data_IF_394450348369
#
_entry.id   IF_394450348369
#
_cell.length_a   1.000
_cell.length_b   1.000
_cell.length_c   1.000
_cell.angle_alpha   90.00
_cell.angle_beta   90.00
_cell.angle_gamma   90.00
#
_symmetry.space_group_name_H-M   'P 1'
#
loop_
_entity.id
_entity.type
_entity.pdbx_description
1 polymer ?
#
# COMPACT_ATOMS: atom_id res chain seq x y z
N UNK A 1 -80.93 -64.90 -14.01
CA UNK A 1 -80.59 -66.21 -13.00
C UNK A 1 -79.21 -65.80 -12.54
N UNK A 2 -79.24 -66.17 -11.22
CA UNK A 2 -78.31 -65.89 -10.28
C UNK A 2 -77.24 -64.40 -10.28
N UNK A 3 -77.86 -63.69 -9.09
CA UNK A 3 -77.05 -63.52 -7.90
C UNK A 3 -75.61 -63.40 -7.43
N UNK A 4 -75.47 -62.43 -6.81
CA UNK A 4 -75.56 -61.88 -5.90
C UNK A 4 -73.66 -62.68 -5.09
N UNK A 5 -72.93 -61.25 -4.80
CA UNK A 5 -72.45 -61.72 -3.58
C UNK A 5 -71.41 -60.77 -2.84
N UNK A 6 -72.09 -59.42 -2.14
CA UNK A 6 -71.40 -58.77 -1.32
C UNK A 6 -70.46 -59.23 -0.28
N UNK A 7 -69.55 -58.94 -0.43
CA UNK A 7 -68.18 -58.90 0.82
C UNK A 7 -67.78 -57.47 1.22
N UNK A 8 -67.88 -56.73 1.95
CA UNK A 8 -67.31 -55.83 1.86
C UNK A 8 -66.25 -55.54 2.90
N UNK A 9 -65.13 -54.93 2.43
CA UNK A 9 -64.39 -54.67 2.95
C UNK A 9 -63.85 -53.22 4.32
N UNK A 10 -63.75 -54.05 5.41
CA UNK A 10 -63.56 -52.73 6.26
C UNK A 10 -62.50 -51.69 5.90
N UNK A 11 -62.55 -50.25 6.25
CA UNK A 11 -61.77 -49.51 6.08
C UNK A 11 -61.03 -48.88 7.31
N UNK A 12 -59.44 -49.39 7.22
CA UNK A 12 -58.63 -49.18 8.60
C UNK A 12 -58.15 -47.59 7.72
N UNK A 13 -58.61 -46.74 8.79
CA UNK A 13 -57.83 -45.11 9.12
C UNK A 13 -56.82 -45.24 9.95
N UNK A 14 -55.68 -45.55 8.77
CA UNK A 14 -54.47 -45.06 9.73
C UNK A 14 -53.80 -43.74 9.94
N UNK A 15 -54.36 -43.22 11.08
CA UNK A 15 -54.23 -41.55 11.39
C UNK A 15 -52.26 -41.41 11.26
N UNK A 16 -52.29 -41.18 10.68
CA UNK A 16 -50.37 -40.90 10.36
C UNK A 16 -50.85 -39.12 11.14
N UNK A 17 -50.37 -39.85 12.31
CA UNK A 17 -49.35 -38.08 13.20
C UNK A 17 -48.35 -38.16 12.58
N UNK A 18 -48.39 -36.68 11.92
CA UNK A 18 -47.21 -36.52 11.23
C UNK A 18 -46.25 -35.50 12.96
N UNK A 19 -45.92 -36.11 13.27
CA UNK A 19 -44.84 -35.35 14.37
C UNK A 19 -44.13 -34.28 13.75
N UNK A 20 -44.56 -32.81 13.60
CA UNK A 20 -43.73 -32.10 13.36
C UNK A 20 -42.67 -32.04 14.07
N UNK A 21 -41.28 -31.94 14.20
CA UNK A 21 -40.02 -31.79 14.18
C UNK A 21 -39.75 -30.49 14.11
N UNK A 22 -40.25 -29.08 14.49
CA UNK A 22 -39.55 -28.02 14.60
C UNK A 22 -38.29 -28.01 15.31
N UNK A 23 -37.24 -27.86 14.10
CA UNK A 23 -35.99 -27.91 13.89
C UNK A 23 -35.79 -26.02 14.47
N UNK A 24 -35.95 -25.71 15.51
CA UNK A 24 -35.49 -24.52 16.27
C UNK A 24 -34.09 -24.45 16.19
N UNK A 25 -33.89 -23.93 14.62
CA UNK A 25 -32.72 -22.98 14.25
C UNK A 25 -32.21 -22.27 15.35
N UNK A 26 -31.18 -22.76 16.34
CA UNK A 26 -30.93 -21.60 17.21
C UNK A 26 -29.85 -20.76 16.09
N UNK A 27 -30.58 -19.83 16.14
CA UNK A 27 -29.69 -18.17 15.36
C UNK A 27 -28.83 -18.00 16.47
N UNK A 28 -27.91 -18.46 16.61
CA UNK A 28 -26.31 -17.82 17.82
C UNK A 28 -26.80 -16.34 17.39
N UNK A 29 -26.66 -15.33 18.49
CA UNK A 29 -26.60 -13.85 17.96
C UNK A 29 -25.46 -13.74 17.41
N UNK A 30 -25.56 -13.07 16.38
CA UNK A 30 -23.93 -12.89 15.35
C UNK A 30 -23.49 -11.88 16.58
N UNK A 31 -23.00 -11.81 17.34
CA UNK A 31 -22.08 -11.12 17.87
C UNK A 31 -21.06 -10.41 16.55
N UNK A 32 -20.78 -9.21 16.73
CA UNK A 32 -20.16 -8.36 15.88
C UNK A 32 -18.62 -8.69 16.59
N UNK A 33 -18.10 -9.52 15.48
CA UNK A 33 -16.61 -10.09 15.99
C UNK A 33 -15.62 -8.39 15.66
N UNK A 34 -14.88 -8.26 16.70
CA UNK A 34 -14.37 -7.46 16.47
C UNK A 34 -12.61 -7.74 16.03
N UNK A 35 -11.87 -6.39 15.47
CA UNK A 35 -10.29 -7.33 15.04
C UNK A 35 -9.57 -7.75 16.36
N UNK A 36 -9.99 -7.61 17.36
CA UNK A 36 -9.63 -8.17 18.55
C UNK A 36 -9.93 -9.36 19.20
N UNK A 37 -11.11 -9.94 18.39
CA UNK A 37 -11.41 -11.41 18.31
C UNK A 37 -10.96 -12.45 17.22
N UNK A 38 -10.34 -11.51 16.14
CA UNK A 38 -9.68 -12.08 15.28
C UNK A 38 -8.14 -11.85 15.09
N UNK A 39 -7.79 -11.04 15.80
CA UNK A 39 -6.14 -10.86 15.71
C UNK A 39 -5.22 -11.89 15.21
N UNK A 40 -5.40 -13.25 15.81
CA UNK A 40 -4.55 -14.41 15.27
C UNK A 40 -5.11 -14.75 13.85
N UNK A 41 -6.53 -14.72 13.29
CA UNK A 41 -6.66 -15.08 12.22
C UNK A 41 -6.22 -14.74 10.99
N UNK A 42 -5.92 -13.13 11.34
CA UNK A 42 -5.68 -12.28 10.17
C UNK A 42 -4.67 -13.18 9.72
N UNK A 43 -4.88 -13.43 8.32
CA UNK A 43 -3.95 -13.90 6.94
C UNK A 43 -3.46 -12.81 6.14
N UNK A 44 -2.27 -13.17 5.84
CA UNK A 44 -1.44 -12.46 5.08
C UNK A 44 -2.00 -12.16 3.88
N UNK A 45 -2.40 -10.76 3.78
CA UNK A 45 -2.92 -10.63 1.92
C UNK A 45 -1.96 -10.94 1.07
N UNK A 46 -2.49 -11.44 -0.08
CA UNK A 46 -1.23 -12.08 -1.29
C UNK A 46 -0.44 -10.94 -1.69
N UNK A 47 0.46 -11.16 -2.72
CA UNK A 47 1.28 -9.61 -3.06
C UNK A 47 0.90 -8.15 -4.18
N UNK A 48 0.40 -7.82 -3.82
CA UNK A 48 -0.14 -6.54 -5.17
C UNK A 48 0.53 -7.04 -6.17
N UNK A 49 0.07 -7.09 -7.10
CA UNK A 49 0.33 -6.93 -8.39
C UNK A 49 1.24 -5.58 -8.76
N UNK A 50 2.82 -6.04 -9.68
CA UNK A 50 3.92 -4.65 -9.65
C UNK A 50 3.76 -4.90 -11.53
N UNK A 51 3.54 -3.17 -11.79
CA UNK A 51 2.96 -3.07 -13.30
C UNK A 51 4.28 -2.11 -14.11
N UNK A 52 4.33 -2.41 -15.05
CA UNK A 52 5.38 -1.65 -16.05
C UNK A 52 4.73 -0.28 -16.10
N UNK A 53 5.43 0.97 -15.76
CA UNK A 53 5.12 2.27 -16.26
C UNK A 53 5.99 3.33 -16.72
N UNK A 54 5.09 3.93 -17.59
CA UNK A 54 6.02 5.12 -18.23
C UNK A 54 5.67 6.43 -17.81
N UNK A 55 6.82 7.14 -17.54
CA UNK A 55 6.74 8.41 -16.87
C UNK A 55 6.71 9.56 -17.77
N UNK A 56 6.18 10.65 -18.18
CA UNK A 56 6.81 12.54 -18.72
C UNK A 56 7.83 12.27 -17.65
N UNK A 57 8.74 12.93 -18.10
CA UNK A 57 9.90 13.34 -17.24
C UNK A 57 9.66 14.78 -17.17
N UNK A 58 9.14 15.53 -17.55
CA UNK A 58 8.67 16.92 -17.59
C UNK A 58 8.07 17.42 -16.48
N UNK A 59 6.60 16.50 -16.32
CA UNK A 59 5.60 16.37 -15.38
C UNK A 59 5.55 15.56 -14.12
N UNK A 60 6.92 14.79 -13.83
CA UNK A 60 6.94 13.55 -12.99
C UNK A 60 8.39 14.43 -11.79
N UNK A 61 8.26 13.89 -10.83
CA UNK A 61 9.39 14.21 -9.53
C UNK A 61 10.04 12.96 -9.02
N UNK A 62 11.17 12.70 -9.13
CA UNK A 62 11.47 11.67 -8.25
C UNK A 62 11.78 11.89 -6.51
N UNK A 63 11.14 11.92 -5.35
CA UNK A 63 11.04 12.05 -4.57
C UNK A 63 12.03 10.62 -3.74
N UNK A 64 13.10 11.21 -3.05
CA UNK A 64 14.37 10.31 -2.05
C UNK A 64 13.80 11.04 -0.65
N UNK A 65 13.41 9.67 -0.05
CA UNK A 65 12.52 10.44 1.27
C UNK A 65 13.98 9.56 2.37
N UNK A 66 14.17 10.37 3.12
CA UNK A 66 14.84 10.19 4.16
C UNK A 66 16.55 9.10 4.30
N UNK A 67 17.01 9.33 3.14
CA UNK A 67 18.15 8.43 3.01
C UNK A 67 19.48 9.20 3.92
N UNK A 68 19.18 9.44 5.06
CA UNK A 68 20.12 10.03 5.91
C UNK A 68 20.89 8.89 6.99
N UNK A 69 21.66 8.84 6.97
CA UNK A 69 22.86 7.98 8.08
C UNK A 69 21.96 7.82 9.49
N UNK A 70 21.33 8.91 10.05
CA UNK A 70 20.90 8.35 11.31
C UNK A 70 19.48 6.87 11.07
N UNK A 71 19.01 6.95 10.05
CA UNK A 71 18.35 6.32 9.76
C UNK A 71 18.24 5.07 8.78
N UNK A 72 18.60 5.44 7.38
CA UNK A 72 19.21 4.55 6.78
C UNK A 72 20.82 4.30 6.71
N UNK A 73 20.77 3.12 7.69
CA UNK A 73 22.12 2.83 8.16
C UNK A 73 22.06 0.84 8.82
N UNK A 74 23.39 0.15 8.62
CA UNK A 74 23.35 -1.21 8.19
C UNK A 74 22.39 -2.12 9.97
N UNK A 75 22.68 -0.88 11.39
CA UNK A 75 21.98 -1.36 12.68
C UNK A 75 20.79 -1.05 12.46
N UNK A 76 19.95 -0.32 12.34
CA UNK A 76 18.64 -0.38 12.36
C UNK A 76 17.81 -0.65 10.85
N UNK A 77 18.60 -0.38 9.91
CA UNK A 77 17.75 -0.85 8.54
C UNK A 77 18.51 -0.98 7.35
N UNK A 78 18.84 -2.49 7.64
CA UNK A 78 19.82 -2.86 6.52
C UNK A 78 19.37 -3.10 5.12
N UNK A 79 18.16 -3.16 4.90
CA UNK A 79 17.48 -3.45 3.73
C UNK A 79 17.11 -1.96 3.02
N UNK A 80 17.36 -0.51 4.03
CA UNK A 80 17.53 0.53 3.63
C UNK A 80 19.00 0.68 2.69
N UNK A 81 20.28 0.30 3.31
CA UNK A 81 21.04 0.03 2.53
C UNK A 81 21.04 -0.74 1.09
N UNK A 82 20.44 -1.87 1.63
CA UNK A 82 20.03 -2.50 0.24
C UNK A 82 19.71 -2.40 -0.69
N UNK A 83 18.55 -1.19 -0.87
CA UNK A 83 17.67 -0.75 -1.63
C UNK A 83 18.86 0.41 -2.45
N UNK A 84 20.07 1.10 -1.85
CA UNK A 84 20.73 1.65 -2.35
C UNK A 84 20.98 2.08 -3.68
N UNK A 85 21.75 0.73 -4.05
CA UNK A 85 22.37 0.51 -5.05
C UNK A 85 21.40 0.69 -6.57
N UNK A 86 19.96 0.32 -6.26
CA UNK A 86 18.65 0.55 -7.42
C UNK A 86 18.29 2.23 -7.18
N UNK A 87 17.97 2.52 -6.11
CA UNK A 87 17.62 4.24 -6.03
C UNK A 87 18.88 5.04 -6.72
N UNK A 88 19.89 4.42 -6.69
CA UNK A 88 21.42 5.34 -7.55
C UNK A 88 21.15 5.44 -8.67
N UNK A 89 20.71 3.91 -9.11
CA UNK A 89 20.65 4.11 -10.82
C UNK A 89 18.85 4.77 -11.26
N UNK A 90 18.02 5.07 -10.75
CA UNK A 90 17.05 5.43 -10.96
C UNK A 90 16.75 6.97 -10.38
N UNK A 91 17.74 7.12 -9.83
CA UNK A 91 18.36 9.28 -9.54
C UNK A 91 18.84 9.26 -10.60
N UNK A 92 19.96 8.35 -11.24
CA UNK A 92 21.19 8.74 -12.55
C UNK A 92 20.26 8.93 -13.99
N UNK A 93 19.02 8.20 -13.88
CA UNK A 93 18.32 7.95 -14.95
C UNK A 93 17.42 8.99 -14.95
N UNK A 94 16.67 9.61 -13.91
CA UNK A 94 16.04 10.76 -13.66
C UNK A 94 16.36 12.01 -14.00
N UNK A 95 17.87 12.37 -13.41
CA UNK A 95 18.61 13.13 -13.54
C UNK A 95 19.25 13.35 -14.99
N UNK A 96 19.30 12.37 -16.13
CA UNK A 96 19.60 12.54 -17.01
C UNK A 96 18.40 12.42 -18.16
N UNK A 97 17.35 12.41 -17.66
CA UNK A 97 16.04 12.56 -18.43
C UNK A 97 15.74 14.27 -17.67
N UNK A 98 16.63 14.58 -17.39
CA UNK A 98 15.48 16.43 -16.00
C UNK A 98 14.46 16.25 -15.58
N UNK A 99 14.24 14.96 -15.10
CA UNK A 99 13.11 15.11 -14.29
C UNK A 99 13.39 15.27 -12.44
N UNK A 100 12.53 16.28 -12.18
CA UNK A 100 12.44 16.95 -11.00
C UNK A 100 13.27 15.80 -9.84
N UNK A 101 14.02 16.20 -9.23
CA UNK A 101 14.94 15.56 -7.87
C UNK A 101 14.27 16.42 -6.95
N UNK A 102 13.78 15.79 -5.42
CA UNK A 102 13.72 16.60 -4.47
C UNK A 102 13.92 15.63 -2.91
N UNK A 103 14.67 15.74 -1.93
CA UNK A 103 14.94 14.96 -0.93
C UNK A 103 14.88 15.93 -0.04
N UNK A 104 14.01 14.33 1.03
CA UNK A 104 13.87 15.08 2.18
C UNK A 104 14.57 14.51 3.57
N UNK A 105 14.52 15.17 4.54
CA UNK A 105 15.21 14.46 5.75
C UNK A 105 14.52 14.46 6.99
N UNK A 106 14.88 13.68 7.88
CA UNK A 106 14.06 13.70 9.00
C UNK A 106 14.92 14.89 9.90
N UNK A 107 14.23 15.18 10.92
CA UNK A 107 14.42 15.96 11.76
C UNK A 107 15.57 15.94 12.39
N UNK A 108 16.26 16.82 12.64
CA UNK A 108 18.03 16.82 13.03
C UNK A 108 19.13 16.76 11.98
N UNK A 109 18.68 16.20 10.63
CA UNK A 109 19.53 15.87 9.54
C UNK A 109 19.81 16.47 8.82
N UNK A 110 20.93 16.62 8.16
CA UNK A 110 21.20 17.94 6.86
C UNK A 110 21.83 17.02 5.52
N UNK A 111 21.41 17.81 4.86
CA UNK A 111 21.95 17.67 3.05
C UNK A 111 24.16 16.30 3.54
N UNK A 112 24.25 16.65 4.28
CA UNK A 112 25.39 15.82 4.37
C UNK A 112 25.43 14.61 5.27
N UNK A 113 24.07 14.31 5.78
CA UNK A 113 24.10 12.48 6.31
C UNK A 113 23.41 12.31 4.97
N UNK A 114 22.99 12.45 3.95
CA UNK A 114 22.28 11.51 2.90
C UNK A 114 23.23 10.79 2.48
N UNK A 115 23.19 9.26 2.13
CA UNK A 115 24.01 8.58 1.67
C UNK A 115 24.83 9.16 0.57
N UNK A 116 26.02 8.88 0.84
CA UNK A 116 27.18 9.53 -0.66
C UNK A 116 26.72 9.24 -2.23
N UNK A 117 26.27 8.06 -2.66
CA UNK A 117 25.80 7.66 -3.49
C UNK A 117 24.57 7.54 -3.47
N UNK A 118 23.49 8.72 -3.02
CA UNK A 118 22.30 9.48 -3.40
C UNK A 118 22.44 11.02 -2.87
N UNK A 119 24.03 11.65 -2.77
CA UNK A 119 24.08 13.19 -2.41
C UNK A 119 23.42 14.04 -3.41
N UNK A 120 22.55 15.05 -3.19
CA UNK A 120 21.77 16.12 -3.83
C UNK A 120 23.21 17.11 -4.58
N UNK A 121 22.59 16.94 -5.80
CA UNK A 121 22.91 18.46 -6.85
C UNK A 121 22.99 19.42 -6.14
N UNK A 122 23.71 20.69 -6.39
CA UNK A 122 23.59 21.70 -6.27
C UNK A 122 21.71 22.48 -7.38
N UNK A 123 20.85 22.91 -6.55
CA UNK A 123 19.64 23.02 -6.79
C UNK A 123 18.56 22.13 -7.09
N UNK A 124 18.80 20.97 -6.58
CA UNK A 124 17.64 20.34 -6.28
C UNK A 124 17.29 20.07 -4.61
N UNK A 125 16.20 20.60 -4.33
CA UNK A 125 15.53 21.12 -3.22
C UNK A 125 15.47 19.76 -2.10
N UNK A 126 15.79 20.28 -0.85
CA UNK A 126 15.54 19.62 0.30
C UNK A 126 14.62 20.29 1.59
N UNK A 127 13.44 19.19 2.04
CA UNK A 127 12.51 19.29 2.65
C UNK A 127 12.98 18.41 3.87
N UNK A 128 12.68 19.48 5.26
CA UNK A 128 12.95 18.27 6.68
C UNK A 128 11.64 18.52 7.27
N UNK A 129 11.07 17.19 7.44
CA UNK A 129 9.65 17.18 8.27
C UNK A 129 9.57 15.86 8.93
N UNK A 130 8.35 15.71 9.73
CA UNK A 130 7.83 14.32 10.20
C UNK A 130 7.88 13.29 8.98
N UNK A 131 6.80 12.34 9.77
CA UNK A 131 6.51 11.12 8.21
C UNK A 131 5.84 11.61 7.26
N UNK A 132 4.79 12.82 7.03
CA UNK A 132 4.59 13.26 6.40
C UNK A 132 5.19 14.79 5.48
N UNK A 133 5.99 14.58 4.36
CA UNK A 133 6.79 15.31 3.69
C UNK A 133 6.05 16.66 3.40
N UNK A 134 4.73 16.68 2.90
CA UNK A 134 3.91 17.60 2.71
C UNK A 134 4.10 18.77 4.23
N UNK A 135 3.50 17.71 5.15
CA UNK A 135 3.33 18.74 6.37
C UNK A 135 3.97 19.71 7.05
N UNK A 136 3.95 21.02 6.83
CA UNK A 136 5.21 21.83 7.75
C UNK A 136 5.89 22.52 6.46
N UNK A 137 5.70 21.80 5.45
CA UNK A 137 7.02 22.24 4.31
C UNK A 137 6.70 22.60 3.14
N UNK A 138 7.89 22.98 1.97
CA UNK A 138 6.72 23.47 0.59
C UNK A 138 6.73 22.68 -0.28
N UNK A 139 6.82 21.47 -0.22
CA UNK A 139 7.37 20.25 -1.00
C UNK A 139 6.06 20.25 -2.10
N UNK A 140 4.29 20.97 -1.50
CA UNK A 140 3.36 21.11 -2.16
C UNK A 140 3.44 22.41 -3.42
N UNK A 141 3.83 22.86 -2.65
CA UNK A 141 4.31 24.44 -3.25
C UNK A 141 5.02 24.39 -4.78
N UNK A 142 6.86 23.49 -4.18
CA UNK A 142 7.41 23.25 -5.35
C UNK A 142 7.04 22.49 -6.03
N UNK A 143 6.29 21.16 -5.98
CA UNK A 143 5.97 20.51 -6.95
C UNK A 143 4.88 21.36 -8.21
N UNK A 144 3.93 22.06 -7.65
CA UNK A 144 3.06 23.01 -8.22
C UNK A 144 3.87 23.45 -9.01
N UNK A 145 5.16 24.70 -8.66
CA UNK A 145 5.54 25.45 -9.26
C UNK A 145 6.68 25.00 -10.54
N UNK A 146 6.69 23.55 -10.12
CA UNK A 146 7.48 23.02 -11.07
C UNK A 146 6.40 22.13 -12.58
N UNK A 147 5.04 22.14 -12.26
CA UNK A 147 4.31 21.55 -12.65
C UNK A 147 4.07 20.13 -12.66
N UNK A 148 4.93 19.29 -11.57
CA UNK A 148 4.21 17.91 -11.31
C UNK A 148 3.04 17.80 -11.42
N UNK A 149 3.01 16.53 -12.06
CA UNK A 149 1.62 15.62 -12.05
C UNK A 149 1.95 14.25 -11.02
N UNK A 150 2.92 13.68 -11.30
CA UNK A 150 3.10 12.36 -10.82
C UNK A 150 4.25 12.88 -10.43
N UNK A 151 4.63 11.92 -9.06
CA UNK A 151 5.31 11.70 -8.08
C UNK A 151 6.26 9.97 -7.86
N UNK A 152 7.47 9.83 -8.79
CA UNK A 152 8.20 8.59 -7.81
C UNK A 152 8.21 8.05 -6.60
N UNK A 153 8.21 7.79 -5.58
CA UNK A 153 8.18 7.71 -4.23
C UNK A 153 9.12 6.50 -4.01
N UNK A 154 10.70 7.13 -3.08
CA UNK A 154 11.71 5.83 -2.59
C UNK A 154 11.87 6.01 -1.32
N UNK A 155 12.25 5.60 -0.26
CA UNK A 155 13.04 5.83 0.87
C UNK A 155 12.48 5.02 1.92
N UNK A 156 13.03 5.83 2.95
CA UNK A 156 12.36 4.89 4.16
C UNK A 156 11.58 5.76 5.47
N UNK A 157 10.97 5.28 6.39
CA UNK A 157 10.76 4.33 6.58
C UNK A 157 9.40 3.74 5.45
N UNK A 158 9.38 2.43 4.79
CA UNK A 158 8.14 2.20 4.01
C UNK A 158 6.59 2.79 4.56
N UNK A 159 6.77 2.31 5.80
CA UNK A 159 5.33 2.77 6.76
C UNK A 159 5.16 3.67 7.32
N UNK A 160 6.19 4.32 6.75
CA UNK A 160 5.96 5.93 7.69
C UNK A 160 6.20 7.03 6.73
N UNK A 161 7.41 7.52 6.55
CA UNK A 161 7.78 8.78 5.35
C UNK A 161 6.95 7.80 3.55
N UNK A 162 7.58 6.66 3.81
CA UNK A 162 6.86 6.81 2.12
C UNK A 162 5.56 6.40 2.31
N UNK A 163 4.88 5.80 2.81
CA UNK A 163 3.68 5.57 3.31
C UNK A 163 2.38 7.15 3.30
N UNK A 164 2.71 7.91 4.15
CA UNK A 164 2.12 9.37 4.32
C UNK A 164 2.48 9.92 3.19
N UNK A 165 3.64 10.21 2.49
CA UNK A 165 4.22 11.02 1.82
C UNK A 165 3.47 10.27 0.40
N UNK A 166 2.97 9.22 -0.18
CA UNK A 166 2.72 8.52 -1.26
C UNK A 166 1.33 8.90 -1.27
N UNK A 167 0.14 8.66 -0.06
CA UNK A 167 -0.94 8.88 0.44
C UNK A 167 -1.34 10.50 0.23
N UNK A 168 -0.26 11.29 0.75
CA UNK A 168 -0.58 12.69 0.93
C UNK A 168 -0.55 13.40 -0.39
N UNK A 169 0.24 12.78 -1.67
CA UNK A 169 0.34 13.01 -2.90
C UNK A 169 -0.79 12.73 -3.79
N UNK A 170 -1.30 11.07 -3.30
CA UNK A 170 -2.58 10.97 -4.05
C UNK A 170 -3.66 11.90 -3.40
N UNK A 171 -3.67 11.87 -2.54
CA UNK A 171 -4.94 12.48 -1.91
C UNK A 171 -5.26 14.34 -2.32
N UNK A 172 -4.00 14.72 -2.89
CA UNK A 172 -3.44 16.10 -3.57
C UNK A 172 -3.95 15.73 -5.09
N UNK A 173 -4.35 14.67 -5.77
CA UNK A 173 -4.97 14.45 -6.76
C UNK A 173 -3.80 14.06 -7.96
N UNK A 174 -2.12 13.93 -7.49
CA UNK A 174 -0.95 13.38 -7.65
C UNK A 174 -1.50 12.07 -8.46
N UNK A 175 -0.59 11.37 -9.60
CA UNK A 175 -0.34 10.33 -9.20
C UNK A 175 0.91 9.50 -9.17
N UNK A 176 0.79 8.70 -8.34
CA UNK A 176 2.40 8.25 -7.38
C UNK A 176 2.85 7.09 -8.20
N UNK A 177 4.00 6.83 -8.50
CA UNK A 177 4.40 5.93 -8.92
C UNK A 177 5.46 5.11 -7.83
N UNK A 178 5.78 3.81 -7.31
CA UNK A 178 5.54 3.42 -5.90
C UNK A 178 6.58 2.21 -6.52
N UNK A 179 7.83 2.13 -6.43
CA UNK A 179 8.93 1.08 -6.65
C UNK A 179 9.07 0.76 -5.56
N UNK A 180 8.44 -0.80 -5.55
CA UNK A 180 8.33 -1.31 -4.02
C UNK A 180 9.76 -1.78 -3.49
N UNK A 181 10.77 -1.92 -4.94
CA UNK A 181 11.87 -2.46 -4.52
C UNK A 181 12.95 -1.11 -4.34
N UNK A 182 12.58 0.06 -4.09
CA UNK A 182 13.40 1.48 -4.23
C UNK A 182 12.61 1.97 -2.21
N UNK A 183 11.67 1.34 -1.76
CA UNK A 183 11.74 1.57 -0.69
C UNK A 183 11.85 0.50 0.25
N UNK A 184 12.08 0.92 1.60
CA UNK A 184 12.17 -0.13 2.80
C UNK A 184 11.73 0.02 4.12
N UNK A 185 11.69 -0.73 5.51
CA UNK A 185 11.63 -0.78 6.55
C UNK A 185 12.51 -1.72 7.58
N UNK A 186 12.36 -1.19 9.04
CA UNK A 186 13.15 -2.32 9.48
C UNK A 186 12.70 -3.68 9.48
N UNK A 187 11.44 -3.91 9.21
CA UNK A 187 10.91 -5.38 8.76
C UNK A 187 9.90 -5.44 7.84
N UNK A 188 9.64 -6.98 7.31
CA UNK A 188 9.27 -6.86 5.46
C UNK A 188 7.86 -7.02 5.69
N UNK A 189 6.86 -6.83 6.88
CA UNK A 189 5.83 -6.97 7.19
C UNK A 189 5.49 -5.34 6.92
N UNK A 190 5.96 -4.32 7.59
CA UNK A 190 5.97 -3.01 7.49
C UNK A 190 6.31 -2.39 5.97
N UNK A 191 7.04 -3.50 5.07
CA UNK A 191 7.07 -3.33 3.69
C UNK A 191 5.73 -3.33 2.56
N UNK A 192 5.38 -4.60 2.92
CA UNK A 192 4.17 -5.17 2.25
C UNK A 192 3.16 -4.82 2.57
N UNK A 193 3.03 -4.57 4.13
CA UNK A 193 1.51 -3.72 4.50
C UNK A 193 1.36 -1.89 3.83
N UNK A 194 2.44 -1.24 3.78
CA UNK A 194 2.63 -0.12 2.75
C UNK A 194 2.05 -0.12 1.30
N UNK A 195 2.98 -1.54 0.71
CA UNK A 195 2.30 -1.95 -0.84
C UNK A 195 1.16 -2.18 -1.03
N UNK A 196 0.66 -2.86 0.05
CA UNK A 196 -1.06 -2.91 0.49
C UNK A 196 -1.75 -2.38 0.52
N UNK A 197 -1.57 -1.47 1.45
CA UNK A 197 -2.75 -0.45 1.67
C UNK A 197 -2.42 0.80 0.69
N UNK A 198 -1.50 1.32 0.08
CA UNK A 198 -1.37 1.92 -1.40
C UNK A 198 -2.16 1.23 -2.64
N UNK A 199 -2.12 -0.08 -2.08
CA UNK A 199 -3.07 -1.01 -3.56
C UNK A 199 -4.05 -0.92 -3.33
N UNK A 200 -4.60 -0.24 -2.05
CA UNK A 200 -6.09 -1.12 -1.35
C UNK A 200 -7.02 0.40 -0.74
N UNK A 201 -6.37 1.60 -0.33
CA UNK A 201 -6.86 2.52 0.27
C UNK A 201 -7.74 3.12 -0.38
N UNK A 202 -9.00 3.67 0.35
CA UNK A 202 -9.94 4.06 -0.70
C UNK A 202 -9.39 5.88 -0.79
N UNK A 203 -9.99 6.04 -2.03
CA UNK A 203 -9.45 7.34 -2.83
C UNK A 203 -7.44 7.72 -2.69
N UNK A 204 -7.23 6.82 -2.46
CA UNK A 204 -5.63 6.62 -2.55
C UNK A 204 -5.26 5.55 -3.65
N UNK A 205 -5.24 4.28 -3.81
CA UNK A 205 -5.43 3.33 -4.73
C UNK A 205 -5.21 3.60 -6.19
N UNK A 206 -6.32 4.60 -6.55
CA UNK A 206 -6.72 5.08 -8.04
C UNK A 206 -5.94 5.73 -8.37
N UNK A 207 -5.07 6.27 -7.45
CA UNK A 207 -3.91 7.04 -8.22
C UNK A 207 -2.13 6.49 -8.11
N UNK A 208 -2.34 5.65 -7.07
CA UNK A 208 -0.88 4.69 -6.89
C UNK A 208 -1.05 3.60 -8.16
N UNK A 209 0.37 3.42 -8.37
CA UNK A 209 0.93 2.54 -9.36
C UNK A 209 2.52 1.55 -8.40
N UNK A 210 1.82 0.72 -8.36
CA UNK A 210 3.18 -0.33 -7.28
C UNK A 210 3.68 -0.84 -9.15
N UNK A 211 5.09 -0.68 -8.68
CA UNK A 211 6.19 -1.42 -9.62
C UNK A 211 7.24 -1.35 -9.15
N UNK A 212 8.63 -1.80 -9.85
CA UNK A 212 9.90 -1.99 -9.83
C UNK A 212 10.51 -1.13 -10.35
N UNK A 213 11.77 -0.56 -9.92
CA UNK A 213 12.54 0.19 -10.42
C UNK A 213 13.45 -0.22 -11.89
N UNK A 214 13.33 -0.98 -12.24
CA UNK A 214 13.80 -1.91 -13.68
C UNK A 214 12.78 -1.49 -14.86
N UNK A 215 11.34 -1.60 -14.09
CA UNK A 215 9.72 -0.68 -15.28
C UNK A 215 9.60 0.33 -14.79
N UNK A 216 10.57 1.00 -14.84
CA UNK A 216 10.19 2.38 -14.88
C UNK A 216 10.63 2.90 -16.51
N UNK A 217 10.21 3.43 -17.05
CA UNK A 217 10.63 3.84 -18.49
C UNK A 217 10.12 5.36 -18.63
#
# INVERSE_FOLDING_TARGET
MKEAHRRGVKGFFVLAMLSGMSLLLLQSPLVAQTIVDEWQRVAVPPAPEVKPVTVDPKTTALLLLDFNKQICNAERRPRCIASIPGVRKLLADARMKGTVVIYSLSAGATPADIASDLAPLGGEPVVTSGPDKFMGTDLEKILKNKGVQTVIVTGTAAHGAVLYTASGAALRGMQVVLPVDGMSAENIYAEQYTAWHLANAPRVSAKVILTKIDLIK
#
